data_IF_995583054317
#
_entry.id   IF_995583054317
#
_cell.length_a   1.000
_cell.length_b   1.000
_cell.length_c   1.000
_cell.angle_alpha   90.00
_cell.angle_beta   90.00
_cell.angle_gamma   90.00
#
_symmetry.space_group_name_H-M   'P 1'
#
loop_
_entity.id
_entity.type
_entity.pdbx_description
1 polymer ?
#
# COMPACT_ATOMS: atom_id res chain seq x y z
N UNK A 1 8.32 -10.89 3.44
CA UNK A 1 8.09 -12.26 2.50
C UNK A 1 9.21 -11.06 1.48
N UNK A 2 9.81 -12.06 0.64
CA UNK A 2 10.52 -11.57 -0.62
C UNK A 2 10.41 -10.17 -1.49
N UNK A 3 9.06 -10.22 -1.36
CA UNK A 3 8.51 -9.47 -2.43
C UNK A 3 8.14 -8.30 -1.67
N UNK A 4 7.98 -8.20 -0.23
CA UNK A 4 8.21 -6.98 0.69
C UNK A 4 9.24 -6.51 0.76
N UNK A 5 10.25 -7.60 1.06
CA UNK A 5 11.45 -7.21 1.20
C UNK A 5 11.69 -6.05 -0.42
N UNK A 6 11.91 -6.77 -1.26
CA UNK A 6 12.12 -6.35 -2.37
C UNK A 6 11.44 -5.04 -2.95
N UNK A 7 10.67 -4.36 -2.44
CA UNK A 7 10.16 -3.12 -2.63
C UNK A 7 10.46 -2.62 -1.09
N UNK A 8 10.69 -2.67 -0.20
CA UNK A 8 11.78 -1.71 0.67
C UNK A 8 12.96 -1.56 0.48
N UNK A 9 13.59 -2.68 -0.15
CA UNK A 9 15.14 -2.22 -0.78
C UNK A 9 14.79 -1.36 -2.31
N UNK A 10 14.22 -1.84 -3.63
CA UNK A 10 14.44 -1.25 -4.12
C UNK A 10 13.23 0.53 -4.63
N UNK A 11 12.43 0.51 -3.58
CA UNK A 11 11.66 1.56 -3.83
C UNK A 11 12.75 2.58 -3.22
N UNK A 12 13.66 2.32 -2.99
CA UNK A 12 14.21 3.48 -2.33
C UNK A 12 15.40 3.69 -3.53
N UNK A 13 15.88 3.14 -4.38
CA UNK A 13 17.16 3.23 -5.56
C UNK A 13 16.37 3.66 -6.25
N UNK A 14 14.95 3.45 -7.31
CA UNK A 14 14.82 3.38 -8.29
C UNK A 14 13.13 3.72 -8.30
N UNK A 15 12.54 4.17 -9.19
CA UNK A 15 11.09 4.47 -9.52
C UNK A 15 10.59 3.30 -9.49
N UNK A 16 9.55 3.00 -8.86
CA UNK A 16 8.49 2.31 -8.54
C UNK A 16 8.48 1.36 -10.03
N UNK A 17 7.84 2.23 -11.18
CA UNK A 17 7.36 1.95 -11.97
C UNK A 17 8.07 2.11 -13.27
N UNK A 18 9.75 2.37 -12.98
CA UNK A 18 10.82 1.68 -13.86
C UNK A 18 11.09 0.49 -13.28
N UNK A 19 10.73 -0.18 -12.07
CA UNK A 19 11.60 -1.62 -11.78
C UNK A 19 10.11 -2.13 -12.34
N UNK A 20 9.29 -2.31 -12.30
CA UNK A 20 7.84 -2.89 -12.87
C UNK A 20 7.64 -2.27 -14.68
N UNK A 21 8.76 -2.16 -15.42
CA UNK A 21 8.80 -2.12 -16.51
C UNK A 21 8.29 -3.15 -16.93
N UNK A 22 7.49 -3.72 -17.25
CA UNK A 22 8.00 -5.54 -17.56
C UNK A 22 7.35 -5.04 -19.21
N UNK A 23 7.54 -5.77 -19.95
CA UNK A 23 7.19 -5.81 -21.75
C UNK A 23 6.44 -7.35 -21.59
N UNK A 24 7.07 -7.72 -20.99
CA UNK A 24 6.22 -9.46 -20.74
C UNK A 24 4.67 -9.41 -19.96
N UNK A 25 3.57 -10.10 -20.54
CA UNK A 25 2.57 -10.21 -20.49
C UNK A 25 2.00 -10.93 -19.05
N UNK A 26 2.82 -11.71 -18.70
CA UNK A 26 3.02 -12.79 -17.43
C UNK A 26 1.87 -12.39 -16.17
N UNK A 27 1.07 -12.80 -15.95
CA UNK A 27 0.21 -12.81 -14.65
C UNK A 27 0.79 -12.87 -13.77
N UNK A 28 0.39 -11.48 -12.76
CA UNK A 28 0.96 -11.76 -11.91
C UNK A 28 0.21 -11.30 -10.35
N UNK A 29 0.71 -11.07 -8.75
CA UNK A 29 -0.24 -10.66 -8.12
C UNK A 29 0.80 -9.30 -7.46
N UNK A 30 0.19 -8.40 -6.93
CA UNK A 30 0.68 -7.58 -6.02
C UNK A 30 0.87 -7.52 -4.35
N UNK A 31 1.38 -8.38 -4.16
CA UNK A 31 1.66 -8.38 -1.85
C UNK A 31 2.44 -7.32 -1.26
N UNK A 32 1.31 -6.53 -0.95
CA UNK A 32 1.68 -5.13 0.10
C UNK A 32 1.56 -5.16 1.32
N UNK A 33 2.31 -5.54 2.19
CA UNK A 33 2.24 -6.00 3.55
C UNK A 33 3.17 -4.94 4.09
N UNK A 34 2.50 -3.42 5.12
CA UNK A 34 3.54 -2.41 5.79
C UNK A 34 4.07 -2.01 4.88
N UNK A 35 4.03 -2.10 3.75
CA UNK A 35 4.43 -0.89 2.75
C UNK A 35 4.13 0.36 2.17
N UNK A 36 2.65 -0.01 1.48
CA UNK A 36 1.67 0.92 1.20
C UNK A 36 1.87 1.99 1.88
N UNK A 37 2.01 2.44 3.32
CA UNK A 37 1.82 3.87 4.13
C UNK A 37 3.36 3.94 4.15
N UNK A 38 4.40 3.56 3.79
CA UNK A 38 5.49 4.04 3.39
C UNK A 38 5.82 4.65 2.14
N UNK A 39 4.96 4.38 1.15
CA UNK A 39 5.44 5.57 -0.13
C UNK A 39 4.24 7.16 0.31
N UNK A 40 4.33 8.02 -0.62
CA UNK A 40 4.38 9.22 -0.71
C UNK A 40 2.77 9.10 -1.81
N UNK A 41 2.23 10.11 -1.99
CA UNK A 41 1.31 10.81 -2.49
C UNK A 41 1.49 9.96 -3.77
N UNK A 42 2.27 10.91 -4.55
CA UNK A 42 3.18 10.95 -6.09
C UNK A 42 3.55 9.25 -6.37
N UNK A 43 4.04 8.70 -5.31
CA UNK A 43 4.05 7.37 -5.57
C UNK A 43 3.47 6.39 -6.00
N UNK A 44 1.98 6.57 -4.92
CA UNK A 44 1.30 5.70 -5.15
C UNK A 44 0.11 6.10 -6.16
N UNK A 45 0.03 7.31 -6.52
CA UNK A 45 -0.36 7.53 -7.79
C UNK A 45 0.24 7.22 -9.22
N UNK A 46 1.17 6.73 -9.25
CA UNK A 46 2.20 6.46 -10.14
C UNK A 46 2.00 4.82 -9.83
N UNK A 47 1.94 4.15 -8.74
CA UNK A 47 1.73 2.63 -8.51
C UNK A 47 0.54 2.44 -8.92
N UNK A 48 -1.01 3.45 -8.53
CA UNK A 48 -1.83 2.78 -9.40
C UNK A 48 -2.13 2.71 -10.95
N UNK A 49 -1.62 3.84 -11.27
CA UNK A 49 -1.45 3.82 -12.35
C UNK A 49 -0.94 2.93 -13.61
N UNK A 50 0.23 2.03 -13.14
CA UNK A 50 1.15 1.19 -12.87
C UNK A 50 -0.18 0.18 -13.15
N UNK A 51 -0.48 -0.37 -12.34
CA UNK A 51 -1.13 -1.45 -11.88
C UNK A 51 -2.64 -1.46 -13.00
N UNK A 52 -3.01 0.01 -13.30
CA UNK A 52 -4.62 -0.07 -14.10
C UNK A 52 -4.00 -0.52 -15.66
N UNK A 53 -2.59 0.09 -15.77
CA UNK A 53 -2.09 -0.19 -17.04
C UNK A 53 -1.79 -1.63 -17.65
N UNK A 54 -1.24 -1.97 -16.50
CA UNK A 54 -0.34 -3.26 -16.98
C UNK A 54 -1.62 -4.74 -16.40
N UNK A 55 -1.55 -5.28 -18.16
CA UNK A 55 -2.66 -6.38 -18.21
C UNK A 55 -2.52 -7.45 -17.68
N UNK A 56 -0.93 -8.27 -17.56
CA UNK A 56 -0.76 -9.29 -16.39
C UNK A 56 -1.14 -8.92 -14.97
N UNK A 57 -0.96 -7.80 -14.37
CA UNK A 57 -1.67 -7.99 -13.18
C UNK A 57 -3.11 -8.17 -12.59
N UNK A 58 -3.22 -9.24 -11.82
CA UNK A 58 -4.55 -10.08 -11.86
C UNK A 58 -5.03 -9.70 -10.26
N UNK A 59 -4.44 -9.69 -9.42
CA UNK A 59 -4.23 -9.39 -7.70
C UNK A 59 -3.85 -8.70 -7.18
N UNK A 60 -4.26 -7.45 -5.90
CA UNK A 60 -3.74 -7.02 -5.35
C UNK A 60 -3.86 -7.17 -3.34
N UNK A 61 -3.54 -7.97 -2.92
CA UNK A 61 -3.41 -8.26 -1.26
C UNK A 61 -2.76 -7.03 -0.97
N UNK A 62 -3.15 -6.55 0.13
CA UNK A 62 -2.64 -4.88 0.93
C UNK A 62 -3.15 -5.28 2.32
N UNK A 63 -1.99 -5.06 3.05
CA UNK A 63 -2.30 -4.89 4.16
C UNK A 63 -1.33 -3.17 4.73
N UNK A 64 -2.27 -2.43 5.58
CA UNK A 64 -1.96 -1.16 5.52
C UNK A 64 -2.20 -0.55 6.83
N UNK A 65 -1.33 0.50 7.56
CA UNK A 65 -1.79 1.56 8.99
C UNK A 65 -2.42 1.91 8.66
N UNK A 66 -3.86 2.73 8.96
CA UNK A 66 -4.87 3.55 8.55
C UNK A 66 -4.70 5.06 9.53
N UNK A 67 -5.51 5.71 9.21
CA UNK A 67 -5.44 7.30 10.00
C UNK A 67 -6.27 7.12 11.32
N UNK A 68 -7.13 5.63 11.33
CA UNK A 68 -7.56 5.55 12.80
C UNK A 68 -6.27 4.51 13.69
N UNK A 69 -4.72 4.54 13.36
CA UNK A 69 -4.20 3.60 13.99
C UNK A 69 -4.01 4.57 15.47
N UNK A 70 -3.07 3.88 16.02
CA UNK A 70 -2.57 4.69 17.99
C UNK A 70 -1.83 5.12 17.74
N UNK A 71 -0.85 5.28 16.69
CA UNK A 71 0.47 6.12 16.39
C UNK A 71 0.12 7.25 15.68
N UNK A 72 -0.91 7.60 15.00
CA UNK A 72 -1.57 8.58 14.14
C UNK A 72 -1.41 9.56 14.72
N UNK A 73 -1.10 10.49 14.27
CA UNK A 73 -0.43 12.21 14.85
C UNK A 73 0.71 12.19 15.20
N UNK A 74 1.70 10.89 15.88
CA UNK A 74 2.69 11.09 16.07
C UNK A 74 3.75 11.68 15.41
N UNK A 75 4.69 12.40 16.10
CA UNK A 75 6.24 12.94 15.33
C UNK A 75 6.05 14.06 14.58
N UNK A 76 6.88 13.95 13.47
CA UNK A 76 6.95 15.74 12.60
C UNK A 76 5.57 15.66 11.46
N UNK A 77 4.71 16.65 11.76
CA UNK A 77 3.67 16.29 10.35
C UNK A 77 4.41 17.02 9.27
N UNK A 78 4.32 16.46 8.17
CA UNK A 78 5.18 16.89 6.88
C UNK A 78 4.17 16.79 5.98
N UNK A 79 2.62 16.23 6.07
CA UNK A 79 1.42 17.03 5.44
C UNK A 79 0.52 16.01 5.60
N UNK A 80 -0.85 15.74 4.35
CA UNK A 80 -2.22 15.39 5.15
C UNK A 80 -1.31 13.92 5.21
N UNK A 81 -1.66 13.58 6.46
CA UNK A 81 -1.83 12.29 6.81
C UNK A 81 -0.22 11.62 6.94
N UNK A 82 0.52 12.50 6.80
CA UNK A 82 2.29 12.47 7.06
C UNK A 82 3.05 13.00 7.74
N UNK A 83 3.65 11.67 8.16
CA UNK A 83 4.52 12.28 9.52
C UNK A 83 5.82 11.19 9.72
N UNK A 84 6.70 11.86 10.04
CA UNK A 84 8.15 11.27 10.53
C UNK A 84 8.58 11.38 11.99
N UNK A 85 8.82 10.02 12.59
CA UNK A 85 9.42 9.45 13.83
C UNK A 85 10.81 9.39 13.40
N UNK A 86 11.24 8.00 13.45
CA UNK A 86 12.39 7.42 12.86
C UNK A 86 12.44 7.15 11.77
N UNK A 87 11.30 6.99 10.56
CA UNK A 87 10.93 7.07 9.58
C UNK A 87 9.75 7.74 9.18
N UNK A 88 9.25 7.64 7.52
CA UNK A 88 8.10 8.39 7.14
C UNK A 88 7.31 6.98 7.40
N UNK A 89 5.83 8.11 7.66
CA UNK A 89 4.36 7.33 7.20
C UNK A 89 3.93 8.40 6.67
N UNK A 90 3.17 7.28 5.78
CA UNK A 90 1.47 8.13 5.11
C UNK A 90 0.37 7.04 5.83
N UNK A 91 -0.30 7.36 6.60
CA UNK A 91 -1.76 6.79 6.60
C UNK A 91 -2.21 6.58 5.85
N UNK A 92 -2.91 5.80 5.39
CA UNK A 92 -4.23 5.33 4.54
C UNK A 92 -5.17 5.76 5.23
N UNK A 93 -5.71 6.77 3.89
CA UNK A 93 -7.59 6.90 4.25
C UNK A 93 -8.45 5.58 3.88
N UNK A 94 -8.58 4.24 4.74
CA UNK A 94 -9.82 3.37 4.04
C UNK A 94 -10.74 3.89 2.36
N UNK A 95 -11.26 4.61 2.70
CA UNK A 95 -12.77 5.14 2.23
C UNK A 95 -12.16 5.49 0.88
N UNK A 96 -10.97 6.46 0.91
CA UNK A 96 -10.04 7.33 -0.10
C UNK A 96 -9.59 6.39 -1.43
N UNK A 97 -8.69 5.40 -0.80
CA UNK A 97 -7.85 4.09 -1.21
C UNK A 97 -9.42 3.69 -2.00
N UNK A 98 -10.00 2.95 -1.56
CA UNK A 98 -11.28 1.98 -1.83
C UNK A 98 -11.88 2.67 -3.04
N UNK A 99 -11.86 4.08 -3.24
CA UNK A 99 -12.84 4.98 -3.99
C UNK A 99 -11.76 4.94 -5.25
N UNK A 100 -10.38 4.73 -5.18
CA UNK A 100 -9.68 4.97 -5.82
C UNK A 100 -9.51 3.68 -7.05
N UNK A 101 -9.40 2.38 -6.20
CA UNK A 101 -8.92 1.23 -6.58
C UNK A 101 -10.17 0.98 -7.30
N UNK A 102 -11.42 0.95 -6.77
CA UNK A 102 -12.91 0.46 -7.25
C UNK A 102 -12.98 1.00 -8.50
N UNK A 103 -12.49 2.22 -9.34
CA UNK A 103 -12.53 2.75 -10.68
C UNK A 103 -11.80 1.39 -11.48
N UNK A 104 -10.81 0.72 -11.01
CA UNK A 104 -10.18 -0.39 -11.92
C UNK A 104 -10.41 -1.27 -11.45
N UNK A 105 -10.68 -1.92 -9.99
CA UNK A 105 -10.56 -3.47 -9.31
C UNK A 105 -12.01 -3.95 -9.17
N UNK A 106 -12.04 -5.13 -8.59
CA UNK A 106 -13.39 -5.60 -7.53
C UNK A 106 -12.71 -5.81 -6.29
N UNK A 107 -13.25 -4.49 -5.45
CA UNK A 107 -12.57 -5.51 -4.15
C UNK A 107 -13.38 -6.46 -3.29
N UNK A 108 -12.70 -7.52 -3.08
CA UNK A 108 -13.34 -9.20 -2.90
C UNK A 108 -13.55 -9.27 -1.53
N UNK A 109 -12.51 -8.64 -0.55
CA UNK A 109 -12.56 -8.50 0.76
C UNK A 109 -12.00 -6.93 1.20
N UNK A 110 -12.56 -6.40 2.30
CA UNK A 110 -12.15 -5.48 2.79
C UNK A 110 -12.19 -5.94 4.48
N UNK A 111 -11.31 -5.63 5.20
CA UNK A 111 -11.59 -5.21 6.69
C UNK A 111 -10.38 -4.33 7.47
N UNK A 112 -10.95 -3.25 8.14
CA UNK A 112 -10.00 -2.81 8.79
C UNK A 112 -10.47 -2.83 10.03
N UNK A 113 -9.54 -3.24 11.11
CA UNK A 113 -9.01 -3.42 12.69
C UNK A 113 -8.41 -3.17 13.13
N UNK A 114 -8.06 -3.63 14.60
CA UNK A 114 -7.16 -3.63 15.27
C UNK A 114 -7.29 -5.16 15.52
N UNK A 115 -6.22 -6.12 16.20
CA UNK A 115 -6.01 -7.29 16.73
C UNK A 115 -5.77 -8.17 15.02
N UNK A 116 -5.40 -7.42 14.34
CA UNK A 116 -5.10 -8.20 13.31
C UNK A 116 -3.69 -8.23 12.78
N UNK A 117 -2.87 -7.45 12.85
CA UNK A 117 -0.85 -7.64 13.22
C UNK A 117 -0.58 -7.14 14.64
N UNK A 118 -1.06 -7.90 15.33
CA UNK A 118 0.07 -7.61 17.02
C UNK A 118 0.90 -7.88 16.59
N UNK A 119 1.99 -7.49 16.72
CA UNK A 119 3.30 -7.76 17.03
C UNK A 119 3.86 -6.91 18.58
N UNK A 120 4.31 -7.84 19.45
CA UNK A 120 5.06 -7.80 21.01
C UNK A 120 3.83 -6.45 21.64
N UNK A 121 4.46 -5.15 21.92
CA UNK A 121 3.06 -4.14 22.66
C UNK A 121 2.50 -3.47 21.22
N UNK A 122 2.71 -3.92 20.07
CA UNK A 122 2.16 -2.81 19.24
C UNK A 122 0.58 -3.41 18.63
N UNK A 123 0.08 -2.57 18.41
CA UNK A 123 -1.38 -3.58 17.88
C UNK A 123 -2.02 -2.01 16.57
N UNK A 124 -1.73 -2.17 15.61
CA UNK A 124 -1.86 -1.16 14.92
C UNK A 124 -3.17 -1.45 14.34
N UNK A 125 -3.52 -0.52 13.93
CA UNK A 125 -4.85 0.04 13.47
C UNK A 125 -4.50 -0.67 11.79
N UNK A 126 -4.69 -1.69 10.71
CA UNK A 126 -4.62 -1.99 9.76
C UNK A 126 -6.09 -2.10 8.84
N UNK A 127 -6.08 -1.92 7.84
CA UNK A 127 -6.71 -2.32 6.27
C UNK A 127 -6.29 -3.37 5.98
N UNK A 128 -6.97 -4.73 5.80
CA UNK A 128 -6.58 -6.03 4.60
C UNK A 128 -7.60 -5.77 3.67
N UNK A 129 -7.10 -5.90 2.25
CA UNK A 129 -7.93 -5.86 1.40
C UNK A 129 -7.12 -6.17 -0.23
N UNK A 130 -8.48 -6.87 -0.40
CA UNK A 130 -8.05 -8.05 -1.87
C UNK A 130 -8.87 -7.53 -2.97
N UNK A 131 -8.30 -7.62 -3.79
CA UNK A 131 -8.96 -6.46 -5.11
C UNK A 131 -8.45 -7.84 -6.02
N UNK A 132 -8.97 -7.49 -7.21
CA UNK A 132 -9.08 -8.51 -8.35
C UNK A 132 -9.44 -7.62 -9.83
N UNK A 133 -8.37 -7.38 -10.82
CA UNK A 133 -8.50 -6.71 -11.66
C UNK A 133 -9.95 -7.25 -12.60
N UNK A 134 -10.92 -6.42 -13.14
CA UNK A 134 -12.39 -6.46 -13.64
C UNK A 134 -11.81 -7.13 -15.06
#
# INVERSE_FOLDING_TARGET
SSLQSYFSNKFYKENFCNYFKRKDKKPFIVYSRFTWHSINNKDEKNLIKFLRKNKGFKYLFLEARTINDEIYGQGKKVGKHEYITSHYRRFIDPNNLKKELSKFLKITYFKESKNLAKYKKENPCVMRLIAKKK
#
